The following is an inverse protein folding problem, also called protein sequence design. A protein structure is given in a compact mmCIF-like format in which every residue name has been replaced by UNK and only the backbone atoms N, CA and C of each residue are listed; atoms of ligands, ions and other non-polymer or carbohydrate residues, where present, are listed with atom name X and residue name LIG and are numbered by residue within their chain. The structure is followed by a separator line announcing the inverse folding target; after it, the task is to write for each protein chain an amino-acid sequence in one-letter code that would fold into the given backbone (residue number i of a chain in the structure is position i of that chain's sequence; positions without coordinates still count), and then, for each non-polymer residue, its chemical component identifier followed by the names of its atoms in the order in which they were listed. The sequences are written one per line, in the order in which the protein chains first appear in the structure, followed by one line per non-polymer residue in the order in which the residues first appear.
data_IF_289563961891
#
_entry.id   IF_289563961891
#
_cell.length_a   1.000
_cell.length_b   1.000
_cell.length_c   1.000
_cell.angle_alpha   90.00
_cell.angle_beta   90.00
_cell.angle_gamma   90.00
#
_symmetry.space_group_name_H-M   'P 1'
#
loop_
_entity.id
_entity.type
_entity.pdbx_description
1 polymer ?
#
# COMPACT_ATOMS: atom_id res chain seq x y z
N UNK A 1 55.46 36.65 -30.17
CA UNK A 1 54.68 35.13 -31.38
C UNK A 1 53.55 35.97 -31.30
N UNK A 2 52.73 36.52 -32.48
CA UNK A 2 51.28 37.09 -32.87
C UNK A 2 50.49 35.98 -33.84
N UNK A 3 48.64 36.31 -33.30
CA UNK A 3 48.07 35.61 -34.09
C UNK A 3 47.05 35.67 -33.12
N UNK A 4 45.58 35.73 -34.24
CA UNK A 4 44.48 36.89 -34.27
C UNK A 4 43.30 36.99 -33.95
N UNK A 5 42.87 38.02 -33.75
CA UNK A 5 41.24 38.34 -34.28
C UNK A 5 40.45 36.90 -33.61
N UNK A 6 39.21 37.27 -33.10
CA UNK A 6 37.46 37.57 -33.82
C UNK A 6 36.63 37.40 -32.97
N UNK A 7 35.68 38.65 -32.98
CA UNK A 7 34.44 38.38 -32.79
C UNK A 7 33.63 38.02 -31.44
N UNK A 8 33.21 39.24 -30.56
CA UNK A 8 31.67 39.48 -30.66
C UNK A 8 30.59 39.01 -30.44
N UNK A 9 29.95 39.38 -29.64
CA UNK A 9 28.22 38.56 -29.58
C UNK A 9 28.30 37.54 -29.20
N UNK A 10 27.40 37.72 -28.01
CA UNK A 10 26.09 37.06 -27.18
C UNK A 10 25.72 37.85 -26.00
N UNK A 11 25.09 39.06 -25.71
CA UNK A 11 24.38 39.19 -24.94
C UNK A 11 23.03 38.77 -25.48
N UNK A 12 22.61 37.67 -24.85
CA UNK A 12 21.07 36.83 -24.79
C UNK A 12 21.57 35.52 -24.30
N UNK A 13 20.61 34.55 -23.57
CA UNK A 13 19.56 35.00 -22.43
C UNK A 13 19.86 33.95 -21.28
N UNK A 14 19.80 35.30 -20.67
CA UNK A 14 18.73 34.88 -18.78
C UNK A 14 17.55 34.39 -19.38
N UNK A 15 16.91 33.85 -18.13
CA UNK A 15 15.68 33.55 -18.30
C UNK A 15 15.25 31.98 -18.77
N UNK A 16 14.96 30.54 -18.67
CA UNK A 16 14.14 30.03 -18.34
C UNK A 16 14.20 28.93 -16.91
N UNK A 17 14.47 29.02 -16.00
CA UNK A 17 14.34 28.80 -14.49
C UNK A 17 13.16 28.10 -14.93
N UNK A 18 12.22 26.77 -15.73
CA UNK A 18 11.15 26.04 -15.37
C UNK A 18 11.02 25.42 -13.83
N UNK A 19 10.05 26.25 -12.84
CA UNK A 19 9.89 25.57 -12.20
C UNK A 19 8.93 24.58 -12.04
N UNK A 20 9.64 23.07 -11.95
CA UNK A 20 8.73 22.16 -12.13
C UNK A 20 8.05 21.97 -10.69
N UNK A 21 6.66 22.89 -10.65
CA UNK A 21 5.20 22.63 -9.73
C UNK A 21 5.37 21.00 -10.03
N UNK A 22 5.89 19.92 -9.15
CA UNK A 22 5.12 18.77 -8.86
C UNK A 22 4.55 18.71 -8.21
N UNK A 23 2.65 18.94 -8.22
CA UNK A 23 2.03 18.88 -7.44
C UNK A 23 1.89 17.45 -6.21
N UNK A 24 3.05 17.40 -5.39
CA UNK A 24 2.78 16.15 -4.15
C UNK A 24 1.57 16.32 -3.86
N UNK A 25 0.80 15.67 -4.30
CA UNK A 25 -0.85 15.42 -3.81
C UNK A 25 -0.50 14.63 -2.24
N UNK A 26 -0.52 15.77 -1.71
CA UNK A 26 -0.61 15.72 0.17
C UNK A 26 -2.14 14.57 0.33
N UNK A 27 -1.75 13.65 0.23
CA UNK A 27 -2.60 12.35 0.94
C UNK A 27 -3.00 13.11 2.80
N UNK A 28 -3.68 13.40 3.16
CA UNK A 28 -3.96 13.77 4.48
C UNK A 28 -3.69 12.74 5.14
N UNK A 29 -3.02 12.08 5.29
CA UNK A 29 -2.52 10.77 6.57
C UNK A 29 -3.15 10.77 7.56
N UNK A 30 -4.01 10.46 7.97
CA UNK A 30 -4.70 10.50 9.49
C UNK A 30 -3.81 9.97 10.56
N UNK A 31 -3.18 10.72 11.67
CA UNK A 31 -1.93 10.58 12.48
C UNK A 31 -2.20 9.04 13.00
N UNK A 32 -1.72 8.08 12.57
CA UNK A 32 -2.35 7.05 12.78
C UNK A 32 -2.33 5.13 12.25
N UNK A 33 -2.28 5.72 11.22
CA UNK A 33 -2.45 4.75 10.11
C UNK A 33 -1.49 4.09 9.45
N UNK A 34 -0.83 3.00 9.75
CA UNK A 34 0.07 2.33 9.38
C UNK A 34 0.70 2.39 7.73
N UNK A 35 1.83 2.98 7.42
CA UNK A 35 1.94 3.40 5.99
C UNK A 35 1.19 2.50 5.43
N UNK A 36 0.73 2.81 4.23
CA UNK A 36 0.12 2.00 2.77
C UNK A 36 1.58 1.78 2.66
N UNK A 37 1.60 0.19 2.23
CA UNK A 37 2.74 -0.56 1.65
C UNK A 37 2.00 -0.83 -0.06
N UNK A 38 2.66 -1.08 -0.71
CA UNK A 38 2.39 -1.55 -2.27
C UNK A 38 1.04 -2.77 -2.49
N UNK A 39 0.06 -2.66 -2.70
CA UNK A 39 -0.66 -3.74 -2.81
C UNK A 39 -0.37 -5.00 -2.51
N UNK A 40 0.19 -5.58 -3.61
CA UNK A 40 0.67 -6.97 -3.45
C UNK A 40 1.72 -7.33 -2.15
N UNK A 41 2.19 -6.69 -1.71
CA UNK A 41 2.87 -6.73 -0.90
C UNK A 41 1.84 -6.58 0.11
N UNK A 42 1.03 -6.11 0.58
CA UNK A 42 0.29 -6.28 1.72
C UNK A 42 -0.93 -7.54 1.33
N UNK A 43 -0.87 -7.65 0.53
CA UNK A 43 -2.06 -9.00 -0.04
C UNK A 43 -0.62 -10.28 0.22
N UNK A 44 0.60 -10.07 0.25
CA UNK A 44 0.98 -11.34 0.77
C UNK A 44 1.35 -11.53 1.63
N UNK A 45 1.35 -10.39 2.39
CA UNK A 45 1.54 -10.25 4.45
C UNK A 45 0.09 -10.72 5.00
N UNK A 46 -0.95 -10.64 4.50
CA UNK A 46 -1.96 -10.93 4.95
C UNK A 46 -2.05 -12.71 4.38
N UNK A 47 -1.84 -12.82 3.41
CA UNK A 47 -1.68 -14.64 3.17
C UNK A 47 -1.09 -14.80 4.02
N UNK A 48 0.31 -14.82 4.21
CA UNK A 48 1.00 -15.59 5.93
C UNK A 48 0.19 -15.10 7.01
N UNK A 49 0.02 -14.16 7.14
CA UNK A 49 -1.05 -14.18 8.33
C UNK A 49 -2.20 -15.32 8.31
N UNK A 50 -2.82 -15.14 7.13
CA UNK A 50 -4.28 -16.30 7.58
C UNK A 50 -4.03 -17.84 7.53
N UNK A 51 -2.87 -18.11 6.78
CA UNK A 51 -2.37 -19.08 6.64
C UNK A 51 -1.99 -19.73 7.94
N UNK A 52 -0.95 -19.18 8.96
CA UNK A 52 -0.67 -19.03 10.47
C UNK A 52 -1.66 -19.48 11.17
N UNK A 53 -3.09 -18.95 10.81
CA UNK A 53 -3.89 -18.74 11.63
C UNK A 53 -5.00 -20.55 10.89
N UNK A 54 -4.75 -20.33 10.31
CA UNK A 54 -5.26 -22.19 9.33
C UNK A 54 -4.50 -23.35 9.88
N UNK A 55 -3.16 -23.00 10.01
CA UNK A 55 -1.95 -23.77 10.59
C UNK A 55 -2.20 -23.91 12.17
N UNK A 56 -2.90 -22.75 12.70
CA UNK A 56 -2.50 -22.88 14.44
C UNK A 56 -1.24 -22.71 14.58
N UNK A 57 -0.29 -22.13 14.08
CA UNK A 57 0.69 -21.97 14.31
C UNK A 57 1.39 -20.61 15.13
N UNK A 58 0.83 -20.40 16.98
CA UNK A 58 0.81 -19.77 17.92
C UNK A 58 -0.04 -19.69 18.40
N UNK A 59 -0.17 -19.20 19.79
CA UNK A 59 -1.34 -18.80 20.67
C UNK A 59 -2.29 -17.76 19.77
N UNK A 60 -3.37 -18.34 20.58
CA UNK A 60 -4.17 -17.27 19.94
C UNK A 60 -4.09 -16.06 20.02
N UNK A 61 -3.93 -15.28 20.79
CA UNK A 61 -3.30 -13.74 21.00
C UNK A 61 -2.31 -13.39 20.35
N UNK A 62 -1.34 -14.08 19.78
CA UNK A 62 -0.74 -14.13 18.82
C UNK A 62 -1.28 -14.14 16.99
N UNK A 63 -2.11 -14.90 17.24
CA UNK A 63 -2.71 -14.94 15.68
C UNK A 63 -3.62 -13.93 15.05
N UNK A 64 -4.35 -13.47 16.64
CA UNK A 64 -5.32 -12.35 16.27
C UNK A 64 -4.54 -11.03 16.04
N UNK A 65 -3.58 -10.86 16.66
CA UNK A 65 -2.87 -9.36 16.59
C UNK A 65 -2.03 -9.46 15.04
N UNK A 66 -1.35 -10.86 14.75
CA UNK A 66 -1.06 -10.77 13.28
C UNK A 66 -2.01 -10.81 11.91
N UNK A 67 -3.06 -11.32 12.54
CA UNK A 67 -4.07 -11.00 11.17
C UNK A 67 -4.51 -9.85 11.66
N UNK A 68 -5.10 -9.52 12.08
CA UNK A 68 -5.44 -8.10 12.29
C UNK A 68 -4.66 -6.95 11.73
N UNK A 69 -3.29 -7.18 12.66
CA UNK A 69 -2.34 -5.87 11.87
C UNK A 69 -2.19 -6.48 10.17
N UNK A 70 -2.69 -7.06 9.71
CA UNK A 70 -2.16 -7.68 8.10
C UNK A 70 -3.23 -6.75 7.55
N UNK A 71 -4.68 -7.13 8.13
CA UNK A 71 -6.12 -6.67 7.52
C UNK A 71 -5.90 -5.40 7.93
N UNK A 72 -5.40 -4.27 8.88
CA UNK A 72 -5.26 -3.00 8.84
C UNK A 72 -4.40 -2.53 7.77
N UNK A 73 -2.98 -3.54 7.35
CA UNK A 73 -2.06 -2.78 6.52
C UNK A 73 -3.16 -3.21 5.26
N UNK A 74 -3.49 -4.11 4.86
CA UNK A 74 -4.21 -4.26 3.67
C UNK A 74 -5.54 -2.94 3.52
N UNK A 75 -6.11 -3.07 4.32
CA UNK A 75 -7.20 -1.62 4.14
C UNK A 75 -6.59 -0.66 4.08
N UNK A 76 -5.12 -0.04 4.49
CA UNK A 76 -4.76 1.09 4.35
C UNK A 76 -3.86 1.03 3.01
N UNK A 77 -3.74 -0.32 2.37
CA UNK A 77 -2.86 -0.12 0.67
C UNK A 77 -4.17 -0.49 0.27
N UNK A 78 -5.57 -1.21 0.19
CA UNK A 78 -6.29 -0.82 -0.62
C UNK A 78 -7.03 0.98 -0.33
N UNK A 79 -7.10 1.58 0.24
CA UNK A 79 -7.38 2.84 0.51
C UNK A 79 -6.50 3.51 -0.26
N UNK A 80 -4.97 3.77 -0.32
CA UNK A 80 -3.97 4.37 -0.74
C UNK A 80 -4.31 4.18 -2.40
N UNK A 81 -4.77 3.09 -2.80
CA UNK A 81 -5.16 2.86 -4.41
C UNK A 81 -6.46 2.97 -5.14
N UNK A 82 -7.41 3.21 -3.93
CA UNK A 82 -8.84 3.68 -4.41
C UNK A 82 -9.31 1.81 -4.93
N UNK A 83 -9.09 0.86 -4.63
CA UNK A 83 -9.60 -0.13 -4.97
C UNK A 83 -10.66 -1.07 -3.77
N UNK A 84 -11.72 -1.34 -4.38
CA UNK A 84 -13.35 -1.74 -4.02
C UNK A 84 -13.19 -2.55 -4.00
N UNK A 85 -12.12 -3.92 -4.60
CA UNK A 85 -12.38 -5.32 -4.84
C UNK A 85 -13.12 -6.41 -3.85
N UNK A 86 -13.67 -6.97 -3.71
CA UNK A 86 -13.94 -7.97 -2.63
C UNK A 86 -12.67 -8.35 -1.58
N UNK A 87 -11.93 -8.35 -2.14
CA UNK A 87 -10.41 -8.55 -0.79
C UNK A 87 -10.18 -7.44 -0.27
N UNK A 88 -10.28 -5.67 -0.77
CA UNK A 88 -10.25 -4.83 -0.31
C UNK A 88 -11.58 -4.36 0.84
N UNK A 89 -12.95 -4.90 0.43
CA UNK A 89 -13.59 -5.13 1.15
C UNK A 89 -14.16 -5.38 2.39
N UNK A 90 -13.39 -6.99 1.94
CA UNK A 90 -12.74 -7.75 3.12
C UNK A 90 -12.18 -7.67 4.08
N UNK A 91 -11.04 -6.32 3.61
CA UNK A 91 -10.19 -6.58 4.85
C UNK A 91 -10.65 -4.92 5.55
N UNK A 92 -11.22 -3.68 4.90
CA UNK A 92 -12.23 -2.65 5.16
C UNK A 92 -13.10 -3.15 6.34
N UNK A 93 -14.17 -4.02 6.21
CA UNK A 93 -15.03 -5.09 7.50
C UNK A 93 -14.04 -5.45 8.21
N UNK A 94 -12.97 -6.45 8.02
CA UNK A 94 -12.30 -6.97 9.00
C UNK A 94 -11.68 -5.73 10.55
N UNK A 95 -11.21 -4.32 9.83
CA UNK A 95 -10.46 -3.81 10.15
C UNK A 95 -11.31 -2.69 11.16
N UNK A 96 -12.32 -3.06 11.31
CA UNK A 96 -13.26 -2.30 12.04
C UNK A 96 -13.93 -3.59 13.10
N UNK A 97 -13.74 -4.80 12.80
CA UNK A 97 -14.28 -6.01 13.57
C UNK A 97 -13.54 -6.04 14.91
N UNK A 98 -14.02 -5.89 16.23
CA UNK A 98 -13.35 -6.44 17.34
C UNK A 98 -13.56 -7.68 18.13
N UNK A 99 -12.98 -8.51 19.02
CA UNK A 99 -13.16 -9.27 19.78
C UNK A 99 -13.50 -10.51 18.72
N UNK A 100 -12.41 -10.69 18.18
CA UNK A 100 -11.78 -12.21 17.24
C UNK A 100 -12.29 -13.15 17.74
N UNK A 101 -12.93 -14.24 17.59
CA UNK A 101 -13.28 -15.85 18.27
C UNK A 101 -11.93 -16.25 16.82
N UNK A 102 -11.59 -17.32 17.37
CA UNK A 102 -10.55 -18.48 16.60
C UNK A 102 -11.63 -18.96 15.62
N UNK A 103 -12.66 -19.01 15.90
CA UNK A 103 -13.85 -19.44 14.56
C UNK A 103 -14.00 -18.36 13.58
N UNK A 104 -14.03 -17.46 13.88
CA UNK A 104 -14.41 -16.14 13.02
C UNK A 104 -12.75 -15.52 12.15
N UNK A 105 -11.70 -16.33 12.87
CA UNK A 105 -10.11 -16.09 12.26
C UNK A 105 -10.48 -17.33 11.34
N UNK A 106 -10.28 -18.48 11.44
CA UNK A 106 -10.46 -18.83 10.59
C UNK A 106 -11.11 -19.04 9.21
N UNK A 107 -12.43 -18.50 9.56
CA UNK A 107 -12.85 -17.91 8.86
C UNK A 107 -12.64 -17.01 7.32
N UNK A 108 -12.78 -16.14 8.13
CA UNK A 108 -11.98 -15.15 7.49
C UNK A 108 -10.56 -14.99 6.59
N UNK A 109 -9.87 -16.01 7.66
CA UNK A 109 -8.45 -16.39 6.74
C UNK A 109 -8.37 -17.17 5.47
N UNK A 110 -9.74 -18.20 5.43
CA UNK A 110 -10.03 -18.86 4.30
C UNK A 110 -10.71 -18.10 3.41
N UNK A 111 -11.06 -16.95 3.58
CA UNK A 111 -11.91 -16.19 2.55
C UNK A 111 -10.83 -15.38 1.90
N UNK A 112 -10.14 -14.61 3.09
CA UNK A 112 -9.05 -13.74 2.57
C UNK A 112 -8.42 -14.73 1.66
N UNK A 113 -7.64 -15.97 1.36
CA UNK A 113 -7.36 -16.57 0.77
C UNK A 113 -7.96 -17.01 -0.68
N UNK A 114 -8.90 -17.11 -0.10
CA UNK A 114 -9.96 -17.15 -1.90
C UNK A 114 -9.93 -16.47 -2.76
N UNK A 115 -10.19 -14.87 -2.07
CA UNK A 115 -9.83 -13.33 -2.52
C UNK A 115 -8.62 -13.46 -3.19
N UNK A 116 -7.90 -13.34 -2.48
CA UNK A 116 -6.06 -13.17 -2.65
C UNK A 116 -5.85 -13.88 -4.04
N UNK A 117 -5.82 -15.32 -4.57
CA UNK A 117 -5.81 -15.96 -5.43
C UNK A 117 -6.69 -15.26 -6.78
N UNK A 118 -7.18 -14.11 -6.78
CA UNK A 118 -8.12 -13.60 -7.41
C UNK A 118 -6.96 -12.70 -8.60
N UNK A 119 -7.08 -12.26 -9.78
CA UNK A 119 -5.72 -11.35 -10.28
C UNK A 119 -6.60 -10.28 -9.74
N UNK A 120 -5.86 -9.22 -9.18
CA UNK A 120 -6.21 -7.89 -9.15
C UNK A 120 -5.65 -6.96 -10.74
N UNK A 121 -7.04 -6.88 -10.80
CA UNK A 121 -6.74 -6.38 -12.87
C UNK A 121 -5.63 -4.99 -12.10
N UNK A 122 -5.18 -5.12 -13.23
CA UNK A 122 -4.18 -4.04 -13.06
C UNK A 122 -4.44 -2.83 -14.23
N UNK A 123 -5.07 -1.62 -13.71
CA UNK A 123 -5.70 -0.55 -14.31
C UNK A 123 -3.93 -0.31 -15.15
N UNK A 124 -4.14 0.29 -16.40
CA UNK A 124 -3.28 0.66 -17.31
C UNK A 124 -2.95 2.19 -16.72
#
# INVERSE_FOLDING_TARGET
MAFPSAQSSRIQGLLLALVALSVNSAQAGVMGAAPAKPLPEAISVSRAAATAVLEKSGTSSCLTGKLTNALLGLSSSCEAQGDRSPLCELANRAAVTTGWSMEFMERTSRELLKLSDTPVATTP
#
